data_IF_720663738475
#
_entry.id   IF_720663738475
#
_cell.length_a   1.000
_cell.length_b   1.000
_cell.length_c   1.000
_cell.angle_alpha   90.00
_cell.angle_beta   90.00
_cell.angle_gamma   90.00
#
_symmetry.space_group_name_H-M   'P 1'
#
loop_
_entity.id
_entity.type
_entity.pdbx_description
1 polymer ?
#
# COMPACT_ATOMS: atom_id res chain seq x y z
N UNK A 1 -16.03 -6.42 53.84
CA UNK A 1 -15.92 -5.70 53.08
C UNK A 1 -14.29 -5.79 52.21
N UNK A 2 -13.87 -7.24 53.02
CA UNK A 2 -12.76 -6.77 51.97
C UNK A 2 -12.46 -7.53 49.96
N UNK A 3 -13.51 -8.32 50.09
CA UNK A 3 -13.78 -8.60 48.83
C UNK A 3 -13.96 -7.25 47.29
N UNK A 4 -14.40 -6.26 48.11
CA UNK A 4 -14.75 -4.84 46.86
C UNK A 4 -13.04 -4.25 46.96
N UNK A 5 -12.40 -4.28 47.56
CA UNK A 5 -11.09 -3.46 47.32
C UNK A 5 -10.42 -4.23 46.37
N UNK A 6 -10.78 -5.64 46.54
CA UNK A 6 -9.81 -6.36 45.50
C UNK A 6 -10.31 -6.28 43.82
N UNK A 7 -11.42 -6.00 43.50
CA UNK A 7 -11.88 -5.20 42.21
C UNK A 7 -11.46 -4.34 41.82
N UNK A 8 -11.46 -3.18 42.59
CA UNK A 8 -11.11 -2.22 42.40
C UNK A 8 -9.71 -1.81 42.15
N UNK A 9 -8.82 -2.52 42.92
CA UNK A 9 -7.46 -2.72 42.63
C UNK A 9 -6.92 -3.47 41.12
N UNK A 10 -7.65 -3.97 40.81
CA UNK A 10 -7.25 -5.09 39.56
C UNK A 10 -7.87 -4.19 38.69
N UNK A 11 -9.09 -3.41 38.79
CA UNK A 11 -9.07 -2.59 37.38
C UNK A 11 -8.05 -1.22 36.91
N UNK A 12 -7.96 -0.94 38.26
CA UNK A 12 -7.03 0.60 37.91
C UNK A 12 -5.74 0.07 37.40
N UNK A 13 -5.21 -1.17 37.79
CA UNK A 13 -4.04 -2.11 37.39
C UNK A 13 -3.95 -2.20 36.25
N UNK A 14 -4.91 -2.95 35.46
CA UNK A 14 -5.00 -3.04 33.84
C UNK A 14 -5.61 -1.99 33.32
N UNK A 15 -5.81 -0.94 33.69
CA UNK A 15 -6.07 0.63 33.07
C UNK A 15 -4.78 1.23 33.25
N UNK A 16 -3.82 1.35 34.32
CA UNK A 16 -3.24 2.01 33.75
C UNK A 16 -1.74 0.84 33.02
N UNK A 17 -1.86 -0.44 33.02
CA UNK A 17 -1.04 -1.17 32.21
C UNK A 17 -1.94 -0.86 30.64
N UNK A 18 -2.74 -0.94 30.54
CA UNK A 18 -3.15 -0.35 29.28
C UNK A 18 -2.81 0.96 28.55
N UNK A 19 -2.91 2.18 29.41
CA UNK A 19 -2.30 3.70 29.60
C UNK A 19 -0.63 3.51 28.95
N UNK A 20 -0.06 2.47 29.79
CA UNK A 20 1.50 2.25 29.80
C UNK A 20 1.80 1.86 28.14
N UNK A 21 0.88 0.74 27.37
CA UNK A 21 0.93 0.08 25.81
C UNK A 21 0.77 1.40 25.18
N UNK A 22 -0.30 2.18 25.14
CA UNK A 22 -0.49 3.49 24.46
C UNK A 22 0.77 4.24 24.28
N UNK A 23 1.22 4.80 25.49
CA UNK A 23 2.78 5.17 24.98
C UNK A 23 3.85 4.47 24.74
N UNK A 24 3.85 3.39 24.71
CA UNK A 24 5.21 2.85 24.33
C UNK A 24 4.99 2.15 22.88
N UNK A 25 4.42 3.31 22.04
CA UNK A 25 4.29 2.69 20.45
C UNK A 25 5.75 3.44 20.36
N UNK A 26 6.59 2.85 19.01
CA UNK A 26 8.14 2.81 19.01
C UNK A 26 7.29 4.41 17.85
N UNK A 27 8.27 5.52 18.28
CA UNK A 27 8.12 6.41 17.09
C UNK A 27 8.97 5.79 16.06
N UNK A 28 8.14 4.88 14.90
CA UNK A 28 9.06 4.46 13.89
C UNK A 28 9.45 5.76 13.15
N UNK A 29 10.90 5.85 13.17
CA UNK A 29 11.23 7.47 12.15
C UNK A 29 10.44 7.72 11.35
N UNK A 30 9.99 8.42 10.45
CA UNK A 30 8.66 8.55 9.54
C UNK A 30 10.04 8.31 8.44
N UNK A 31 9.81 7.43 7.73
CA UNK A 31 10.61 6.86 6.92
C UNK A 31 10.52 8.05 5.81
N UNK A 32 11.48 9.10 5.53
CA UNK A 32 11.18 10.10 4.87
C UNK A 32 10.68 9.88 3.64
N UNK A 33 9.45 10.98 3.13
CA UNK A 33 8.24 10.01 2.45
C UNK A 33 9.09 10.57 0.66
N UNK A 34 8.94 9.45 0.16
CA UNK A 34 9.90 9.75 -1.37
C UNK A 34 9.58 11.18 -2.24
N UNK A 35 10.09 11.79 -2.52
CA UNK A 35 10.29 12.92 -3.62
C UNK A 35 8.96 12.68 -4.55
N UNK A 36 9.13 10.83 -5.47
CA UNK A 36 8.22 10.99 -6.44
C UNK A 36 7.15 9.37 -5.82
N UNK A 37 6.14 9.19 -6.18
CA UNK A 37 5.74 8.05 -5.99
C UNK A 37 5.30 7.90 -7.28
N UNK A 38 5.13 6.66 -7.65
CA UNK A 38 4.79 6.17 -9.00
C UNK A 38 3.27 5.07 -8.58
N UNK A 39 2.98 4.65 -8.74
CA UNK A 39 1.84 3.53 -8.21
C UNK A 39 1.62 2.74 -10.47
N UNK A 40 1.38 1.36 -10.24
CA UNK A 40 1.56 0.09 -11.03
C UNK A 40 -0.30 -0.11 -11.21
N UNK A 41 -1.29 0.31 -11.91
CA UNK A 41 -2.32 -0.60 -11.78
C UNK A 41 -2.65 -1.35 -12.99
N UNK A 42 -3.51 -1.72 -13.26
CA UNK A 42 -4.39 -2.11 -15.09
C UNK A 42 -5.14 -3.21 -14.96
N UNK A 43 -4.87 -4.25 -15.81
CA UNK A 43 -6.14 -4.90 -16.28
C UNK A 43 -6.03 -5.84 -17.63
N UNK A 44 -6.98 -6.75 -18.11
CA UNK A 44 -6.73 -7.73 -19.20
C UNK A 44 -7.59 -7.27 -20.36
N UNK A 45 -6.79 -7.33 -21.39
CA UNK A 45 -7.24 -6.87 -22.77
C UNK A 45 -8.59 -8.02 -23.11
N UNK A 46 -9.24 -8.22 -24.09
CA UNK A 46 -10.14 -9.10 -24.88
C UNK A 46 -9.18 -9.94 -25.54
N UNK A 47 -8.09 -9.97 -25.63
CA UNK A 47 -7.16 -11.10 -26.02
C UNK A 47 -6.62 -11.76 -25.08
N UNK A 48 -6.51 -11.43 -23.70
CA UNK A 48 -5.78 -11.92 -23.01
C UNK A 48 -4.77 -11.31 -22.14
N UNK A 49 -4.51 -10.64 -22.89
CA UNK A 49 -3.13 -9.50 -23.03
C UNK A 49 -3.50 -9.33 -21.28
N UNK A 50 -2.51 -8.71 -20.79
CA UNK A 50 -2.77 -7.54 -19.67
C UNK A 50 -1.95 -6.38 -20.05
N UNK A 51 -2.11 -5.24 -19.38
CA UNK A 51 -2.27 -3.88 -19.47
C UNK A 51 -1.94 -3.25 -17.70
N UNK A 52 -0.45 -2.94 -18.14
CA UNK A 52 -0.40 -2.07 -16.59
C UNK A 52 0.07 -0.54 -17.11
N UNK A 53 -1.05 0.26 -16.46
CA UNK A 53 -0.86 1.57 -16.52
C UNK A 53 -0.06 2.37 -15.08
N UNK A 54 1.59 2.59 -15.67
CA UNK A 54 1.94 3.47 -14.74
C UNK A 54 1.83 4.92 -14.25
N UNK A 55 1.22 5.48 -12.95
CA UNK A 55 0.81 6.62 -12.89
C UNK A 55 1.96 7.04 -11.82
N UNK A 56 2.00 8.35 -11.91
CA UNK A 56 2.83 9.27 -11.33
C UNK A 56 1.57 9.96 -9.92
N UNK A 57 2.11 9.98 -8.99
CA UNK A 57 0.89 9.74 -7.89
C UNK A 57 1.01 11.20 -7.03
N UNK A 58 2.64 11.30 -6.92
CA UNK A 58 3.46 12.50 -6.57
C UNK A 58 4.96 12.77 -7.12
N UNK A 59 4.72 13.90 -7.45
CA UNK A 59 6.23 14.60 -8.08
C UNK A 59 6.79 15.92 -7.71
N UNK A 60 8.16 15.48 -6.87
CA UNK A 60 8.62 17.18 -6.83
C UNK A 60 9.38 18.04 -7.51
N UNK A 61 9.38 17.34 -8.68
CA UNK A 61 10.01 17.77 -10.06
C UNK A 61 11.12 16.45 -10.73
N UNK A 62 10.67 16.41 -11.72
CA UNK A 62 11.42 15.63 -12.48
C UNK A 62 11.86 16.11 -13.61
N UNK A 63 13.52 15.92 -14.15
CA UNK A 63 14.01 16.18 -15.41
C UNK A 63 14.73 15.32 -15.66
N UNK A 64 14.83 14.26 -15.32
CA UNK A 64 15.67 12.79 -16.20
C UNK A 64 14.88 11.72 -15.20
N UNK A 65 14.06 10.43 -16.02
CA UNK A 65 14.08 9.51 -15.49
C UNK A 65 14.35 8.28 -15.84
N UNK A 66 15.08 7.46 -15.38
CA UNK A 66 15.59 5.89 -15.94
C UNK A 66 14.72 4.79 -14.95
N UNK A 67 13.86 3.93 -15.45
CA UNK A 67 12.96 3.24 -14.72
C UNK A 67 13.45 1.74 -15.52
N UNK A 68 13.90 0.35 -15.18
CA UNK A 68 13.87 -0.72 -15.60
C UNK A 68 12.85 -1.28 -14.84
N UNK A 69 12.35 -2.44 -16.48
CA UNK A 69 10.65 -3.49 -16.09
C UNK A 69 11.18 -4.37 -15.39
N UNK A 70 10.77 -5.36 -14.29
CA UNK A 70 10.64 -6.04 -13.80
C UNK A 70 9.21 -6.90 -13.74
N UNK A 71 9.88 -8.35 -14.15
CA UNK A 71 8.59 -9.03 -14.73
C UNK A 71 9.41 -10.81 -14.92
N UNK A 72 8.24 -11.95 -14.49
CA UNK A 72 8.66 -13.14 -14.36
C UNK A 72 8.47 -13.31 -16.14
N UNK A 73 9.69 -13.50 -16.86
CA UNK A 73 10.16 -13.49 -18.11
C UNK A 73 9.62 -15.00 -18.47
N UNK A 74 9.58 -16.21 -17.22
CA UNK A 74 9.01 -17.45 -17.94
C UNK A 74 7.60 -17.54 -17.79
N UNK A 75 7.05 -16.45 -17.27
CA UNK A 75 5.66 -16.45 -17.47
C UNK A 75 4.65 -15.23 -18.02
N UNK A 76 5.46 -14.47 -18.35
CA UNK A 76 4.92 -13.30 -19.16
C UNK A 76 6.42 -13.01 -20.42
N UNK A 77 5.47 -12.31 -21.82
CA UNK A 77 6.01 -11.63 -22.92
C UNK A 77 5.87 -10.31 -22.75
N UNK A 78 6.89 -9.44 -22.95
CA UNK A 78 7.11 -8.34 -23.16
C UNK A 78 6.21 -7.70 -24.84
N UNK A 79 5.23 -7.14 -24.49
CA UNK A 79 5.18 -6.68 -25.88
C UNK A 79 5.16 -5.36 -26.37
N UNK A 80 4.75 -4.41 -25.59
CA UNK A 80 5.61 -3.10 -25.68
C UNK A 80 4.98 -1.90 -24.45
N UNK A 81 5.66 -1.04 -24.74
CA UNK A 81 5.42 0.12 -24.13
C UNK A 81 5.15 1.79 -24.46
N UNK A 82 4.01 2.28 -24.08
CA UNK A 82 3.65 3.57 -24.67
C UNK A 82 3.54 4.39 -23.60
N UNK A 83 4.17 6.04 -24.26
CA UNK A 83 4.37 6.84 -23.63
C UNK A 83 2.42 7.66 -23.53
N UNK A 84 1.94 7.45 -22.74
CA UNK A 84 0.65 8.17 -22.54
C UNK A 84 0.74 9.68 -22.46
N UNK A 85 1.66 10.21 -22.59
CA UNK A 85 1.48 12.22 -22.56
C UNK A 85 0.50 12.73 -21.33
N UNK A 86 0.68 12.11 -20.35
CA UNK A 86 -0.39 12.44 -19.17
C UNK A 86 0.19 13.31 -17.64
N UNK A 87 1.57 12.74 -17.77
CA UNK A 87 2.89 13.14 -17.11
C UNK A 87 4.14 12.98 -17.73
N UNK A 88 5.06 14.17 -16.84
CA UNK A 88 6.13 14.13 -17.34
C UNK A 88 5.99 14.49 -19.19
N UNK A 89 5.30 15.34 -19.76
CA UNK A 89 4.93 15.52 -21.18
C UNK A 89 6.15 15.99 -21.79
N UNK A 90 6.85 16.97 -20.88
CA UNK A 90 7.71 17.96 -21.34
C UNK A 90 8.86 16.76 -21.52
N UNK A 91 9.34 15.83 -21.15
CA UNK A 91 10.39 15.04 -21.17
C UNK A 91 10.05 14.21 -22.65
N UNK A 92 11.35 14.20 -23.01
CA UNK A 92 11.70 13.21 -24.54
C UNK A 92 11.76 11.84 -24.05
N UNK A 93 10.41 11.00 -24.30
CA UNK A 93 10.55 9.68 -23.87
C UNK A 93 11.24 8.68 -25.01
N UNK A 94 11.95 7.56 -24.46
CA UNK A 94 12.55 6.59 -25.47
C UNK A 94 12.51 5.41 -24.37
N UNK A 95 12.82 4.43 -25.31
CA UNK A 95 12.13 2.55 -24.78
C UNK A 95 13.93 2.69 -25.26
N UNK A 96 14.52 1.41 -24.40
CA UNK A 96 16.11 0.48 -24.83
C UNK A 96 16.02 -1.34 -24.44
N UNK A 97 16.28 -1.48 -25.03
CA UNK A 97 16.58 -2.72 -24.61
C UNK A 97 15.58 -4.04 -25.46
N UNK A 98 14.76 -3.76 -26.09
CA UNK A 98 13.80 -4.44 -27.52
C UNK A 98 14.46 -4.74 -27.96
N UNK A 99 15.72 -5.15 -28.57
CA UNK A 99 16.78 -5.30 -29.26
C UNK A 99 17.08 -7.07 -28.67
N UNK A 100 17.00 -8.09 -29.34
CA UNK A 100 16.89 -9.60 -29.37
C UNK A 100 18.07 -10.08 -28.05
N UNK A 101 19.00 -9.54 -27.52
CA UNK A 101 19.72 -10.08 -26.09
C UNK A 101 20.05 -8.96 -25.37
N UNK A 102 19.36 -7.77 -24.99
CA UNK A 102 19.34 -7.35 -23.99
C UNK A 102 18.00 -7.33 -22.98
N UNK A 103 18.19 -8.61 -21.95
CA UNK A 103 17.81 -8.60 -21.09
C UNK A 103 16.49 -7.49 -19.92
N UNK A 104 16.62 -6.54 -20.23
CA UNK A 104 16.36 -5.26 -19.51
C UNK A 104 15.74 -4.98 -20.26
N UNK A 105 14.14 -4.28 -20.24
CA UNK A 105 13.74 -3.65 -20.87
C UNK A 105 13.65 -1.89 -19.95
N UNK A 106 14.06 -0.78 -20.62
CA UNK A 106 14.04 0.35 -19.84
C UNK A 106 13.34 1.38 -20.63
N UNK A 107 13.17 1.85 -19.57
CA UNK A 107 12.03 3.29 -19.89
C UNK A 107 12.82 4.54 -19.66
N UNK A 108 13.09 5.42 -20.12
CA UNK A 108 14.18 7.07 -20.03
C UNK A 108 13.11 7.85 -20.79
N UNK A 109 12.64 8.87 -19.67
CA UNK A 109 12.42 10.23 -19.69
C UNK A 109 13.61 11.25 -19.48
N UNK A 110 13.94 12.68 -20.51
CA UNK A 110 14.68 13.38 -20.32
C UNK A 110 15.53 13.24 -21.48
N UNK A 111 16.61 13.92 -21.10
CA UNK A 111 16.44 15.24 -20.64
C UNK A 111 15.98 16.68 -20.76
N UNK A 112 15.52 17.09 -19.57
CA UNK A 112 14.64 18.50 -19.89
C UNK A 112 14.62 19.48 -18.55
N UNK A 113 13.83 19.94 -18.45
CA UNK A 113 13.32 21.43 -17.71
C UNK A 113 12.42 20.30 -16.82
N UNK A 114 12.66 20.73 -15.17
CA UNK A 114 11.80 19.82 -14.10
C UNK A 114 10.36 20.24 -14.40
N UNK A 115 9.85 18.46 -14.36
CA UNK A 115 8.47 18.72 -14.64
C UNK A 115 7.84 18.30 -13.24
N UNK A 116 6.95 18.77 -12.72
CA UNK A 116 6.13 18.26 -11.55
C UNK A 116 4.72 17.72 -11.74
N UNK A 117 4.25 17.63 -13.06
CA UNK A 117 3.05 16.93 -13.28
C UNK A 117 3.04 15.75 -12.70
N UNK A 118 1.67 14.71 -12.66
CA UNK A 118 1.33 14.01 -12.31
C UNK A 118 -0.07 13.38 -12.89
N UNK A 119 0.09 12.23 -12.82
CA UNK A 119 -1.07 11.37 -13.86
C UNK A 119 -0.60 10.18 -14.96
N UNK A 120 -0.99 9.90 -15.18
CA UNK A 120 -0.34 8.49 -16.30
C UNK A 120 0.51 8.38 -17.26
N UNK A 121 1.65 8.24 -16.93
CA UNK A 121 2.57 8.59 -17.12
C UNK A 121 2.94 7.21 -18.96
N UNK A 122 2.69 6.06 -18.89
CA UNK A 122 3.02 5.13 -19.38
C UNK A 122 1.90 4.28 -19.30
N UNK A 123 1.90 3.06 -20.49
CA UNK A 123 1.25 1.81 -20.17
C UNK A 123 2.54 0.95 -20.87
N UNK A 124 2.55 -0.13 -20.63
CA UNK A 124 2.80 -1.60 -20.49
C UNK A 124 2.19 -2.68 -20.78
N UNK A 125 2.28 -3.38 -22.12
CA UNK A 125 1.87 -4.51 -22.43
C UNK A 125 2.54 -5.64 -22.12
N UNK A 126 1.84 -6.57 -21.25
CA UNK A 126 2.97 -7.99 -21.37
C UNK A 126 1.67 -9.03 -21.92
N UNK A 127 1.93 -9.74 -22.52
CA UNK A 127 1.06 -11.28 -22.43
C UNK A 127 1.29 -12.53 -22.26
N UNK A 128 0.43 -12.94 -21.13
CA UNK A 128 0.66 -14.52 -20.39
C UNK A 128 0.69 -15.50 -21.50
N UNK A 129 1.82 -16.27 -21.18
CA UNK A 129 3.13 -17.07 -22.04
C UNK A 129 1.63 -18.44 -21.47
N UNK A 130 1.52 -19.70 -22.36
CA UNK A 130 0.84 -20.86 -22.45
C UNK A 130 1.71 -21.79 -21.65
N UNK A 131 0.76 -21.93 -20.63
CA UNK A 131 0.90 -23.34 -19.66
C UNK A 131 1.76 -22.37 -18.43
N UNK A 132 1.72 -21.24 -18.37
CA UNK A 132 1.91 -19.89 -17.15
C UNK A 132 1.01 -20.60 -16.03
N UNK A 133 1.57 -20.82 -14.79
CA UNK A 133 0.77 -21.22 -13.48
C UNK A 133 0.32 -20.88 -12.80
N UNK A 134 -0.90 -21.66 -12.12
CA UNK A 134 -1.64 -20.37 -11.26
C UNK A 134 -1.31 -19.77 -10.51
N UNK A 135 -1.04 -18.36 -9.61
CA UNK A 135 -0.06 -17.89 -9.04
C UNK A 135 -0.22 -16.14 -9.01
N UNK A 136 0.11 -15.68 -8.12
CA UNK A 136 0.44 -14.20 -7.93
C UNK A 136 1.66 -13.62 -8.39
N UNK A 137 1.75 -13.05 -9.28
CA UNK A 137 2.78 -12.42 -10.02
C UNK A 137 3.27 -11.04 -9.89
N UNK A 138 3.91 -10.10 -9.55
CA UNK A 138 4.68 -9.40 -9.61
C UNK A 138 5.27 -8.73 -10.51
N UNK A 139 4.72 -7.25 -11.02
CA UNK A 139 5.09 -6.67 -12.06
C UNK A 139 5.83 -5.04 -11.86
N UNK A 140 6.92 -4.79 -12.01
CA UNK A 140 7.45 -3.64 -10.99
C UNK A 140 8.15 -2.61 -11.83
N UNK A 141 8.39 -1.69 -11.62
CA UNK A 141 9.53 -0.76 -11.63
C UNK A 141 10.57 -0.92 -10.84
N UNK A 142 11.76 -0.73 -11.17
CA UNK A 142 13.25 -0.17 -10.48
C UNK A 142 13.49 1.05 -11.07
N UNK A 143 13.46 2.00 -9.89
CA UNK A 143 13.90 3.34 -10.46
C UNK A 143 16.05 3.09 -10.26
N UNK A 144 16.37 3.33 -11.99
CA UNK A 144 17.70 3.38 -11.95
C UNK A 144 18.54 4.88 -11.53
N UNK A 145 17.52 5.50 -11.87
CA UNK A 145 18.14 6.98 -11.84
C UNK A 145 17.12 7.68 -11.80
N UNK A 146 16.69 8.90 -11.40
CA UNK A 146 15.37 10.18 -11.04
C UNK A 146 16.78 11.28 -11.02
N UNK A 147 16.31 12.27 -11.45
CA UNK A 147 16.94 13.82 -11.33
C UNK A 147 15.97 14.82 -11.21
N UNK A 148 16.29 15.94 -10.82
CA UNK A 148 15.64 16.81 -10.55
C UNK A 148 16.64 18.50 -10.86
N UNK A 149 16.26 19.01 -12.16
CA UNK A 149 17.63 20.00 -12.47
C UNK A 149 16.94 21.15 -11.66
N UNK A 150 17.16 21.87 -10.61
CA UNK A 150 17.37 23.18 -9.71
C UNK A 150 18.40 24.25 -9.89
N UNK A 151 17.79 25.26 -10.34
CA UNK A 151 19.10 26.13 -11.07
C UNK A 151 20.26 26.06 -11.16
N UNK A 152 19.78 25.10 -12.78
CA UNK A 152 21.42 24.46 -13.36
C UNK A 152 22.46 23.35 -12.53
N UNK A 153 21.13 22.30 -11.66
CA UNK A 153 22.12 22.02 -10.70
C UNK A 153 21.44 20.60 -10.84
N UNK A 154 21.53 19.25 -11.27
CA UNK A 154 21.27 18.11 -11.01
C UNK A 154 21.21 17.21 -9.61
N UNK A 155 20.23 16.96 -8.97
CA UNK A 155 20.33 16.65 -7.72
C UNK A 155 19.35 15.16 -8.07
N UNK A 156 19.59 14.04 -7.32
CA UNK A 156 18.69 13.18 -7.11
C UNK A 156 17.46 13.44 -5.85
N UNK A 157 16.45 12.61 -6.65
CA UNK A 157 15.24 12.57 -6.62
C UNK A 157 14.82 11.11 -6.18
N UNK A 158 14.70 10.93 -5.21
CA UNK A 158 13.99 9.50 -4.24
C UNK A 158 12.47 9.18 -4.60
N UNK A 159 12.67 8.08 -5.48
CA UNK A 159 11.69 7.38 -6.27
C UNK A 159 10.97 6.05 -5.45
N UNK A 160 9.50 5.96 -4.95
CA UNK A 160 9.19 4.98 -4.66
C UNK A 160 8.39 4.35 -5.85
N UNK A 161 8.33 3.05 -6.21
CA UNK A 161 7.51 2.29 -6.82
C UNK A 161 6.54 1.75 -5.92
N UNK A 162 5.07 1.64 -6.48
CA UNK A 162 3.95 0.37 -6.06
C UNK A 162 3.79 -0.47 -7.37
N UNK A 163 4.19 -1.79 -6.59
CA UNK A 163 3.92 -2.54 -8.37
C UNK A 163 2.96 -2.75 -8.53
N UNK A 164 2.34 -3.60 -9.77
CA UNK A 164 1.44 -4.31 -10.04
C UNK A 164 1.50 -5.75 -9.54
N UNK A 165 0.14 -6.24 -9.09
CA UNK A 165 0.05 -7.91 -9.02
C UNK A 165 -1.51 -8.43 -9.77
N UNK A 166 -0.29 -9.60 -11.07
CA UNK A 166 -1.03 -10.08 -11.73
C UNK A 166 -1.94 -11.47 -11.35
N UNK A 167 -2.54 -11.92 -11.41
CA UNK A 167 -3.09 -12.84 -10.79
C UNK A 167 -3.87 -13.81 -11.73
N UNK A 168 -2.84 -14.82 -11.86
CA UNK A 168 -3.54 -16.05 -12.70
C UNK A 168 -4.12 -17.23 -11.84
N UNK A 169 -5.41 -17.44 -12.37
CA UNK A 169 -6.17 -18.42 -11.94
C UNK A 169 -6.18 -19.58 -12.73
N UNK A 170 -6.77 -20.98 -12.01
CA UNK A 170 -6.44 -22.04 -12.23
C UNK A 170 -7.42 -22.47 -13.42
N UNK A 171 -8.72 -21.74 -13.70
CA UNK A 171 -9.20 -21.65 -14.56
C UNK A 171 -9.63 -20.90 -15.82
N UNK A 172 -7.83 -19.96 -15.78
CA UNK A 172 -6.97 -19.07 -16.68
C UNK A 172 -7.97 -17.47 -16.80
N UNK A 173 -8.55 -17.36 -15.56
CA UNK A 173 -8.79 -15.84 -15.74
C UNK A 173 -7.61 -15.03 -14.82
N UNK A 174 -7.24 -14.03 -15.53
CA UNK A 174 -6.57 -13.11 -15.12
C UNK A 174 -6.92 -11.53 -14.74
N UNK A 175 -6.08 -11.30 -13.62
CA UNK A 175 -6.96 -10.59 -12.75
C UNK A 175 -5.51 -9.18 -12.52
N UNK A 176 -5.43 -7.66 -12.29
CA UNK A 176 -4.24 -7.33 -12.48
C UNK A 176 -5.17 -6.04 -10.68
N UNK A 177 -4.28 -6.24 -9.77
CA UNK A 177 -4.27 -5.73 -8.89
C UNK A 177 -3.01 -4.75 -8.61
N UNK A 178 -3.51 -3.47 -7.82
CA UNK A 178 -2.65 -2.73 -7.44
C UNK A 178 -1.47 -2.78 -5.89
N UNK A 179 -0.29 -2.97 -5.71
CA UNK A 179 0.18 -3.42 -4.14
C UNK A 179 -0.30 -2.34 -3.43
N UNK A 180 -1.21 -2.98 -2.35
CA UNK A 180 -1.53 -2.19 -1.36
C UNK A 180 -0.58 -1.43 -0.38
N UNK A 181 -0.53 -0.21 0.16
CA UNK A 181 0.50 0.38 0.97
C UNK A 181 0.15 -0.74 2.13
N UNK A 182 1.54 -1.35 2.81
CA UNK A 182 1.61 -1.86 4.24
C UNK A 182 0.35 -0.78 4.58
N UNK A 183 -0.25 -0.77 5.97
CA UNK A 183 -0.88 0.06 6.80
C UNK A 183 0.11 0.57 7.41
N UNK A 184 0.62 1.72 7.65
CA UNK A 184 1.57 1.91 8.55
C UNK A 184 1.65 2.07 10.13
N UNK A 185 2.67 1.87 10.63
CA UNK A 185 2.39 1.15 11.86
C UNK A 185 1.34 1.92 13.37
N UNK A 186 0.96 2.93 12.94
CA UNK A 186 0.40 4.15 13.24
C UNK A 186 -0.93 3.70 12.93
N UNK A 187 -1.71 3.79 11.80
CA UNK A 187 -2.81 2.98 11.94
C UNK A 187 -3.18 1.79 12.31
N UNK A 188 -2.39 1.08 12.42
CA UNK A 188 -2.52 -0.65 12.67
C UNK A 188 -2.70 -0.38 14.30
N UNK A 189 -1.97 0.68 14.91
CA UNK A 189 -1.97 0.42 16.32
C UNK A 189 -3.24 1.53 16.46
N UNK A 190 -4.04 2.65 15.32
CA UNK A 190 -5.27 3.28 16.09
C UNK A 190 -6.13 2.21 15.50
N UNK A 191 -6.54 1.37 14.66
CA UNK A 191 -7.41 0.41 14.67
C UNK A 191 -7.29 -0.68 15.77
N UNK A 192 -6.54 -1.20 16.37
CA UNK A 192 -6.33 -1.83 17.31
C UNK A 192 -6.84 -1.31 18.38
N UNK A 193 -6.03 -0.22 18.89
CA UNK A 193 -6.85 0.93 19.94
C UNK A 193 -8.39 0.74 20.15
N UNK A 194 -9.08 1.21 18.54
CA UNK A 194 -10.13 1.02 19.03
C UNK A 194 -11.00 -0.18 18.99
N UNK A 195 -10.78 -1.03 18.11
CA UNK A 195 -10.77 -2.73 18.72
C UNK A 195 -10.94 -2.59 20.03
N UNK A 196 -9.86 -2.39 20.96
CA UNK A 196 -9.88 -2.63 22.70
C UNK A 196 -10.77 -1.45 23.59
N UNK A 197 -10.93 -0.58 22.71
CA UNK A 197 -12.25 0.38 23.43
C UNK A 197 -13.15 0.14 23.14
N UNK A 198 -13.96 -0.36 22.49
CA UNK A 198 -14.81 -0.62 21.70
C UNK A 198 -15.04 -2.19 22.81
N UNK A 199 -14.12 -3.22 22.81
CA UNK A 199 -14.18 -4.49 23.68
C UNK A 199 -14.44 -4.16 25.58
N UNK A 200 -13.88 -2.87 25.81
CA UNK A 200 -13.75 -2.11 27.49
C UNK A 200 -15.43 -1.71 27.57
N UNK A 201 -16.01 -0.78 26.31
CA UNK A 201 -16.89 0.02 26.81
C UNK A 201 -18.49 -1.39 26.51
N UNK A 202 -18.30 -2.10 25.83
CA UNK A 202 -19.17 -3.59 25.71
C UNK A 202 -18.88 -4.37 27.20
N UNK A 203 -18.01 -4.43 27.56
CA UNK A 203 -17.70 -5.07 29.22
C UNK A 203 -18.49 -4.69 30.16
N UNK A 204 -18.23 -3.11 30.34
CA UNK A 204 -18.79 -2.42 31.10
C UNK A 204 -20.60 -2.48 31.07
N UNK A 205 -20.73 -2.35 29.84
CA UNK A 205 -22.01 -2.18 29.87
C UNK A 205 -22.61 -3.49 30.11
N UNK A 206 -22.51 -4.92 29.90
CA UNK A 206 -22.75 -5.68 30.13
C UNK A 206 -22.47 -5.99 32.25
N UNK A 207 -21.49 -5.40 32.59
CA UNK A 207 -21.54 -5.98 33.98
C UNK A 207 -22.58 -5.00 34.48
N UNK A 208 -22.81 -3.24 33.95
CA UNK A 208 -23.98 -2.34 34.79
C UNK A 208 -25.23 -3.36 34.36
N UNK A 209 -25.68 -3.68 33.56
CA UNK A 209 -26.81 -4.23 33.01
C UNK A 209 -27.17 -5.60 34.01
N UNK A 210 -26.29 -6.96 34.23
CA UNK A 210 -25.98 -7.71 35.02
C UNK A 210 -26.32 -7.33 36.60
N UNK A 211 -25.53 -6.10 37.11
CA UNK A 211 -25.36 -5.47 38.26
C UNK A 211 -26.89 -4.68 38.38
N UNK A 212 -27.64 -4.03 37.37
CA UNK A 212 -29.17 -3.71 37.48
C UNK A 212 -30.60 -5.29 37.66
N UNK A 213 -29.89 -5.96 37.24
CA UNK A 213 -30.96 -7.29 36.75
C UNK A 213 -30.87 -8.32 38.26
N UNK A 214 -29.52 -8.05 39.31
CA UNK A 214 -29.46 -8.96 39.78
C UNK A 214 -30.34 -7.79 41.56
N UNK A 215 -30.02 -6.50 41.47
CA UNK A 215 -30.34 -5.70 41.85
C UNK A 215 -32.14 -5.68 42.02
N UNK A 216 -32.50 -5.75 40.51
CA UNK A 216 -34.21 -6.02 40.94
C UNK A 216 -34.69 -7.66 41.00
N UNK A 217 -33.79 -8.48 40.90
CA UNK A 217 -34.06 -9.58 41.14
C UNK A 217 -33.94 -9.45 42.92
N UNK A 218 -33.11 -9.11 43.85
CA UNK A 218 -33.54 -8.54 45.14
C UNK A 218 -34.17 -8.02 45.55
N UNK A 219 -35.09 -7.13 44.85
CA UNK A 219 -36.43 -6.30 45.30
C UNK A 219 -37.43 -6.79 45.00
N UNK A 220 -37.75 -8.02 44.08
CA UNK A 220 -38.53 -8.49 43.96
C UNK A 220 -39.01 -9.88 44.84
N UNK A 221 -37.57 -10.26 45.42
CA UNK A 221 -37.92 -11.56 46.65
C UNK A 221 -38.16 -11.10 47.81
N UNK A 222 -38.05 -9.82 48.51
CA UNK A 222 -38.75 -8.92 49.94
C UNK A 222 -40.40 -8.56 49.57
N UNK A 223 -40.62 -8.71 48.46
CA UNK A 223 -42.47 -8.91 48.33
C UNK A 223 -42.88 -10.17 48.62
N UNK A 224 -42.82 -11.06 48.66
CA UNK A 224 -43.18 -12.01 48.84
C UNK A 224 -43.13 -13.31 50.17
N UNK A 225 -43.15 -12.02 51.84
CA UNK A 225 -43.36 -12.64 53.11
C UNK A 225 -44.48 -11.95 53.68
#
# INVERSE_FOLDING_TARGET
>A
MQKFKTKTTIFILVTALLLTALFAVPTTANAAEADCLIAMSGGVNDDNSVFIDVVVMRNSGISALKLRLEYDKDVFEYIDGYDMNGALDRLVFTKSGMETDVDDIRFLYGPGNSDNSTGLLMRIELRVKDGAKPNVYKVGLVCEQALNNADGVDNDVSVSVRAAKVKLSANGNVAVDTESEPLDAATVVAIVAAVVLVAVLVAVICVRINKQRNAAKSRAGWKKI
#
